data_IF_048169437158
#
_entry.id   IF_048169437158
#
_cell.length_a   1.000
_cell.length_b   1.000
_cell.length_c   1.000
_cell.angle_alpha   90.00
_cell.angle_beta   90.00
_cell.angle_gamma   90.00
#
_symmetry.space_group_name_H-M   'P 1'
#
loop_
_entity.id
_entity.type
_entity.pdbx_description
1 polymer ?
#
# COMPACT_ATOMS: atom_id res chain seq x y z
N UNK A 1 -1.59 5.37 -0.73
CA UNK A 1 -2.69 5.86 0.15
C UNK A 1 -3.15 7.64 0.06
N UNK A 2 -3.83 8.02 0.78
CA UNK A 2 -4.08 9.24 1.16
C UNK A 2 -4.06 9.84 2.64
N UNK A 3 -3.82 10.64 2.82
CA UNK A 3 -4.09 11.20 4.51
C UNK A 3 -5.67 11.55 4.33
N UNK A 4 -6.34 11.78 3.66
CA UNK A 4 -7.64 11.83 3.55
C UNK A 4 -8.65 10.48 3.39
N UNK A 5 -7.96 9.38 3.18
CA UNK A 5 -8.45 8.67 2.88
C UNK A 5 -8.59 7.01 4.44
N UNK A 6 -9.82 7.41 4.43
CA UNK A 6 -10.10 6.64 5.57
C UNK A 6 -9.99 5.44 5.86
N UNK A 7 -10.52 4.39 4.79
CA UNK A 7 -9.82 3.38 4.43
C UNK A 7 -8.76 2.76 4.78
N UNK A 8 -7.36 3.53 4.03
CA UNK A 8 -6.00 3.65 4.18
C UNK A 8 -5.65 3.31 5.14
N UNK A 9 -5.96 4.40 6.24
CA UNK A 9 -5.71 4.83 7.31
C UNK A 9 -5.91 3.89 8.45
N UNK A 10 -7.21 3.05 8.14
CA UNK A 10 -7.85 2.01 9.27
C UNK A 10 -6.94 0.53 9.06
N UNK A 11 -6.70 0.32 7.73
CA UNK A 11 -5.70 -0.93 7.14
C UNK A 11 -3.92 -1.04 7.69
N UNK A 12 -3.72 0.29 7.61
CA UNK A 12 -2.16 0.23 8.34
C UNK A 12 -1.62 -0.14 9.21
N UNK A 13 -2.50 -0.06 10.13
CA UNK A 13 -1.47 -1.20 11.46
C UNK A 13 -1.40 -2.02 11.81
N UNK A 14 -2.34 -2.98 10.36
CA UNK A 14 -2.72 -4.54 10.13
C UNK A 14 -1.40 -4.64 8.98
N UNK A 15 -1.75 -4.10 7.98
CA UNK A 15 -0.46 -4.21 7.47
C UNK A 15 1.11 -4.02 7.67
N UNK A 16 1.01 -3.66 8.91
CA UNK A 16 2.35 -3.12 9.77
C UNK A 16 2.36 -4.87 10.50
N UNK A 17 1.28 -5.17 10.93
CA UNK A 17 1.46 -6.41 11.88
C UNK A 17 2.15 -7.79 11.24
N UNK A 18 1.58 -7.35 10.05
CA UNK A 18 2.03 -8.45 8.83
C UNK A 18 2.52 -8.51 8.24
N UNK A 19 3.88 -7.32 8.22
CA UNK A 19 4.87 -7.44 7.68
C UNK A 19 5.74 -8.05 9.25
N UNK A 20 5.53 -7.79 10.35
CA UNK A 20 6.54 -7.67 11.17
C UNK A 20 6.55 -9.45 11.60
N UNK A 21 5.05 -9.55 11.42
CA UNK A 21 4.84 -11.33 11.22
C UNK A 21 5.37 -12.32 9.77
N UNK A 22 5.48 -11.80 9.01
CA UNK A 22 6.65 -12.46 7.60
C UNK A 22 7.79 -12.54 8.45
N UNK A 23 8.58 -11.21 8.94
CA UNK A 23 9.65 -10.88 9.51
C UNK A 23 10.09 -12.35 10.27
N UNK A 24 9.39 -12.24 11.02
CA UNK A 24 9.56 -13.43 11.86
C UNK A 24 9.19 -15.05 11.92
N UNK A 25 8.56 -15.28 10.60
CA UNK A 25 8.66 -16.53 10.12
C UNK A 25 9.90 -16.49 9.21
N UNK A 26 10.67 -15.63 8.95
CA UNK A 26 12.19 -15.65 7.73
C UNK A 26 11.34 -15.76 6.39
N UNK A 27 10.39 -15.15 6.17
CA UNK A 27 10.16 -14.03 4.81
C UNK A 27 10.90 -12.80 5.03
N UNK A 28 11.37 -12.86 3.78
CA UNK A 28 12.42 -11.61 3.56
C UNK A 28 10.80 -11.12 2.65
N UNK A 29 10.21 -9.61 3.29
CA UNK A 29 9.04 -8.53 2.86
C UNK A 29 9.60 -7.27 3.20
N UNK A 30 9.60 -6.67 2.87
CA UNK A 30 9.31 -5.06 2.81
C UNK A 30 7.86 -4.55 2.73
N UNK A 31 7.63 -3.40 3.23
CA UNK A 31 6.31 -2.61 3.44
C UNK A 31 6.54 -1.24 2.76
N UNK A 32 6.29 -0.46 1.92
CA UNK A 32 6.54 0.53 1.72
C UNK A 32 4.95 1.30 1.08
N UNK A 33 4.80 3.10 1.84
CA UNK A 33 3.69 3.04 1.44
C UNK A 33 3.42 4.32 0.67
N UNK A 34 3.56 4.54 -0.08
CA UNK A 34 3.29 5.17 -1.59
C UNK A 34 2.05 6.33 -1.50
N UNK A 35 2.15 7.62 -1.38
CA UNK A 35 1.22 8.39 -0.79
C UNK A 35 0.93 9.50 -2.18
N UNK A 36 -0.50 10.06 -2.29
CA UNK A 36 -0.53 10.49 -3.15
C UNK A 36 -1.75 12.04 -2.87
N UNK A 37 -0.97 12.44 -2.00
CA UNK A 37 -1.48 13.59 -1.14
C UNK A 37 -1.14 14.64 -1.96
N UNK A 38 -1.91 15.77 -2.51
CA UNK A 38 -1.52 16.87 -2.74
C UNK A 38 -0.99 17.73 -1.88
N UNK A 39 -1.58 18.01 -0.93
CA UNK A 39 -1.12 18.68 0.48
C UNK A 39 0.29 18.30 1.28
N UNK A 40 1.79 18.47 0.80
CA UNK A 40 2.70 18.27 1.67
C UNK A 40 2.60 18.08 3.04
N UNK A 41 1.97 19.29 3.63
CA UNK A 41 1.95 19.70 5.02
C UNK A 41 0.66 18.48 5.86
N UNK A 42 0.09 18.10 5.38
CA UNK A 42 -0.44 17.35 5.84
C UNK A 42 -0.09 15.76 5.50
N UNK A 43 0.80 15.54 4.78
CA UNK A 43 1.26 14.35 4.87
C UNK A 43 2.30 14.11 5.69
N UNK A 44 3.06 15.09 5.84
CA UNK A 44 3.81 15.42 7.10
C UNK A 44 3.59 15.50 7.92
N UNK A 45 2.57 16.16 8.34
CA UNK A 45 2.10 15.67 9.55
C UNK A 45 1.61 14.38 10.36
N UNK A 46 0.87 13.66 9.16
CA UNK A 46 0.33 12.31 9.40
C UNK A 46 1.49 11.51 9.44
N UNK A 47 2.81 11.79 8.63
CA UNK A 47 4.24 10.61 8.80
C UNK A 47 4.88 10.76 10.32
N UNK A 48 4.84 12.11 10.66
CA UNK A 48 5.20 12.45 12.00
C UNK A 48 3.99 11.74 13.31
N UNK A 49 3.08 11.74 12.81
CA UNK A 49 2.15 11.34 13.92
C UNK A 49 2.02 9.99 13.44
N UNK A 50 3.05 9.24 13.06
CA UNK A 50 3.32 7.42 12.75
C UNK A 50 1.96 7.11 11.51
N UNK A 51 3.47 6.26 11.18
CA UNK A 51 2.97 5.64 9.90
C UNK A 51 3.55 4.01 10.54
N UNK A 52 3.03 3.07 9.49
CA UNK A 52 4.04 1.65 9.97
C UNK A 52 5.16 0.93 9.23
N UNK A 53 4.85 1.77 7.87
CA UNK A 53 6.59 1.87 6.97
C UNK A 53 6.81 3.22 6.10
N UNK A 54 8.40 3.10 5.65
CA UNK A 54 8.21 4.47 4.77
C UNK A 54 7.81 4.73 4.00
N UNK A 55 7.31 6.18 3.87
CA UNK A 55 6.81 6.80 2.80
C UNK A 55 6.89 7.62 1.70
N UNK A 56 7.58 6.83 0.29
CA UNK A 56 7.50 7.66 -0.47
C UNK A 56 5.94 8.75 -1.10
N UNK A 57 6.51 9.89 -1.09
CA UNK A 57 5.67 10.79 -1.71
C UNK A 57 5.69 11.05 -3.14
N UNK A 58 4.56 10.53 -4.16
CA UNK A 58 3.97 10.20 -5.54
C UNK A 58 3.71 11.80 -6.29
N UNK A 59 3.54 12.76 -5.75
CA UNK A 59 3.43 13.78 -5.98
C UNK A 59 2.12 14.06 -7.24
N UNK A 60 1.05 13.10 -7.40
CA UNK A 60 0.06 13.03 -8.36
C UNK A 60 -0.80 11.94 -8.37
N UNK A 61 -2.12 12.05 -7.83
CA UNK A 61 -2.83 11.29 -7.84
C UNK A 61 -2.96 10.75 -9.75
N UNK A 62 -2.98 11.81 -10.74
CA UNK A 62 -3.57 11.32 -11.95
C UNK A 62 -1.86 10.46 -12.66
N UNK A 63 -0.83 10.53 -11.94
CA UNK A 63 0.49 9.40 -11.96
C UNK A 63 0.11 8.14 -11.85
N UNK A 64 -0.90 8.19 -10.54
CA UNK A 64 -1.08 6.97 -9.95
C UNK A 64 -2.66 6.16 -11.08
N UNK A 65 -3.28 7.15 -11.57
CA UNK A 65 -4.49 6.71 -12.28
C UNK A 65 -3.80 6.14 -13.98
N UNK A 66 -3.10 7.06 -14.52
CA UNK A 66 -2.85 6.29 -15.65
C UNK A 66 -1.97 4.99 -15.58
N UNK A 67 -0.50 5.28 -14.40
CA UNK A 67 -0.24 4.02 -14.00
C UNK A 67 -1.39 2.50 -13.78
N UNK A 68 -2.34 2.85 -12.82
CA UNK A 68 -3.64 1.77 -13.31
C UNK A 68 -4.09 1.36 -14.21
N UNK A 69 -4.36 2.37 -15.62
CA UNK A 69 -4.73 2.02 -17.03
C UNK A 69 -3.63 1.48 -17.58
N UNK A 70 -2.60 1.85 -17.36
CA UNK A 70 -1.65 0.63 -18.20
C UNK A 70 -1.92 -0.53 -17.81
N UNK A 71 -1.99 -0.71 -16.51
CA UNK A 71 -2.23 -2.78 -16.12
C UNK A 71 -3.19 -2.76 -16.16
N UNK A 72 -4.74 -2.15 -16.99
CA UNK A 72 -5.66 -2.43 -17.92
C UNK A 72 -7.02 -2.62 -16.40
N UNK A 73 -6.43 -0.85 -15.32
CA UNK A 73 -7.10 -1.35 -14.05
C UNK A 73 -8.05 -0.19 -14.57
N UNK A 74 -9.34 0.08 -13.68
CA UNK A 74 -10.41 1.37 -13.27
C UNK A 74 -9.09 2.31 -13.33
N UNK A 75 -8.90 3.81 -13.89
CA UNK A 75 -7.80 4.45 -13.38
C UNK A 75 -9.02 5.28 -12.09
N UNK A 76 -9.75 5.53 -12.21
CA UNK A 76 -10.96 6.03 -10.69
C UNK A 76 -10.93 4.58 -9.86
N UNK A 77 -10.51 4.02 -9.86
CA UNK A 77 -10.13 3.17 -8.70
C UNK A 77 -9.95 3.73 -7.21
N UNK A 78 -10.83 3.57 -6.24
CA UNK A 78 -10.75 4.29 -4.65
C UNK A 78 -9.87 3.53 -4.32
N UNK A 79 -8.77 4.59 -3.91
CA UNK A 79 -8.19 4.14 -2.81
C UNK A 79 -8.39 3.49 -1.55
N UNK A 80 -7.34 2.46 -1.04
CA UNK A 80 -6.17 2.25 -1.36
C UNK A 80 -5.99 1.50 -2.24
N UNK A 81 -4.54 1.28 -2.60
CA UNK A 81 -4.29 0.25 -3.92
C UNK A 81 -2.93 -0.23 -2.91
N UNK A 82 -2.93 -1.65 -3.51
CA UNK A 82 -1.77 -2.71 -3.28
C UNK A 82 -1.47 -3.39 -4.66
N UNK A 83 0.25 -2.99 -4.04
CA UNK A 83 1.55 -3.93 -5.29
C UNK A 83 1.90 -4.71 -4.28
N UNK A 84 1.93 -5.70 -5.18
CA UNK A 84 3.05 -6.97 -4.74
C UNK A 84 3.67 -7.18 -5.32
N UNK A 85 5.30 -6.67 -5.82
CA UNK A 85 6.30 -6.63 -6.11
C UNK A 85 7.14 -8.13 -5.93
N UNK A 86 7.79 -8.83 -6.57
CA UNK A 86 8.55 -9.89 -6.32
C UNK A 86 10.13 -9.82 -6.30
N UNK A 87 10.69 -10.38 -5.46
CA UNK A 87 12.30 -9.59 -5.55
C UNK A 87 12.99 -9.15 -6.95
N UNK A 88 12.39 -10.20 -8.11
CA UNK A 88 12.97 -9.55 -9.59
C UNK A 88 12.40 -8.29 -10.10
N UNK A 89 11.92 -7.53 -8.96
CA UNK A 89 11.37 -6.38 -9.24
C UNK A 89 9.68 -6.42 -10.30
N UNK A 90 9.19 -7.93 -10.42
CA UNK A 90 7.72 -7.92 -11.06
C UNK A 90 6.86 -7.55 -10.55
N UNK A 91 5.61 -7.34 -11.08
CA UNK A 91 4.28 -7.27 -10.74
C UNK A 91 4.13 -8.14 -10.19
N UNK A 92 3.12 -8.54 -9.12
CA UNK A 92 2.68 -9.84 -8.97
C UNK A 92 1.19 -9.76 -9.27
N UNK A 93 1.00 -8.81 -8.35
CA UNK A 93 -0.62 -8.91 -7.96
C UNK A 93 -0.73 -7.39 -7.55
N UNK A 94 -1.92 -7.03 -7.89
CA UNK A 94 -2.33 -5.72 -7.92
C UNK A 94 -4.04 -5.78 -6.86
N UNK A 95 -4.20 -5.03 -6.02
CA UNK A 95 -5.44 -5.25 -5.63
C UNK A 95 -5.77 -3.62 -5.17
N UNK A 96 -7.05 -3.03 -5.52
CA UNK A 96 -7.88 -2.04 -5.53
C UNK A 96 -8.87 -2.17 -4.23
N UNK A 97 -9.08 -1.28 -3.54
CA UNK A 97 -9.22 -1.11 -2.24
C UNK A 97 -8.89 -1.81 -0.83
N UNK A 98 -9.20 -1.61 0.01
CA UNK A 98 -8.86 -2.30 1.51
C UNK A 98 -8.31 -3.60 1.61
N UNK A 99 -7.90 -4.05 2.03
CA UNK A 99 -7.02 -5.26 2.60
C UNK A 99 -8.06 -5.41 4.26
N UNK A 100 -8.09 -6.80 4.25
CA UNK A 100 -9.03 -6.64 5.43
C UNK A 100 -7.84 -8.24 7.12
N UNK A 101 -7.87 -8.52 7.99
CA UNK A 101 -7.33 -9.19 8.53
C UNK A 101 -7.94 -10.97 8.33
N UNK A 102 -8.82 -11.19 7.70
CA UNK A 102 -9.19 -12.55 6.59
C UNK A 102 -8.81 -12.68 5.78
N UNK A 103 -8.16 -11.90 5.18
CA UNK A 103 -7.79 -11.84 3.77
C UNK A 103 -5.88 -11.93 4.08
N UNK A 104 -5.95 -12.74 5.59
CA UNK A 104 -4.39 -12.74 5.68
C UNK A 104 -3.90 -14.32 4.92
N UNK A 105 -4.78 -15.43 4.82
CA UNK A 105 -4.07 -16.48 4.83
C UNK A 105 -4.20 -16.25 3.23
N UNK A 106 -4.79 -15.48 2.03
CA UNK A 106 -4.94 -15.81 0.84
C UNK A 106 -3.15 -14.68 0.88
N UNK A 107 -3.14 -13.47 1.22
CA UNK A 107 -2.18 -12.75 1.34
C UNK A 107 -0.75 -14.04 1.47
N UNK A 108 -0.81 -14.49 2.42
CA UNK A 108 0.41 -15.61 2.61
C UNK A 108 0.61 -16.94 1.42
N UNK A 109 -0.20 -16.81 0.98
CA UNK A 109 -0.03 -18.00 -0.22
C UNK A 109 0.34 -17.29 -1.67
N UNK A 110 0.03 -15.68 -1.61
CA UNK A 110 0.80 -14.98 -2.99
C UNK A 110 2.03 -14.50 -2.52
N UNK A 111 2.55 -14.20 -1.46
CA UNK A 111 4.13 -14.34 -0.99
C UNK A 111 5.03 -15.20 -1.04
N UNK A 112 4.25 -16.47 -1.02
CA UNK A 112 4.98 -17.71 -0.95
C UNK A 112 5.52 -18.30 -2.25
#
# INVERSE_FOLDING_TARGET
>A
WATWCAPCLEEMPMLGRWRDALKKEGVPFELELWSVDEDEAKLRQRVQAGVPAPVTWVESPEALSAYLGKLGLDPDSMLPVQMLIDPKDQLRCVRVGAVHENDWGTVKQLIR
#
